data_IF_209358700756
#
_entry.id   IF_209358700756
#
_cell.length_a   1.000
_cell.length_b   1.000
_cell.length_c   1.000
_cell.angle_alpha   90.00
_cell.angle_beta   90.00
_cell.angle_gamma   90.00
#
_symmetry.space_group_name_H-M   'P 1'
#
loop_
_entity.id
_entity.type
_entity.pdbx_description
1 polymer ?
#
# COMPACT_ATOMS: atom_id res chain seq x y z
N UNK A 1 -1.64 6.26 -36.90
CA UNK A 1 -1.85 6.11 -35.67
C UNK A 1 -1.14 4.98 -35.12
N UNK A 2 0.26 5.73 -34.86
CA UNK A 2 1.17 4.31 -34.44
C UNK A 2 1.74 5.62 -32.76
N UNK A 3 1.83 4.40 -32.20
CA UNK A 3 1.95 4.84 -30.46
C UNK A 3 2.84 4.05 -30.08
N UNK A 4 4.15 4.02 -30.55
CA UNK A 4 5.44 3.05 -30.01
C UNK A 4 5.81 4.46 -28.71
N UNK A 5 5.43 4.18 -27.87
CA UNK A 5 5.87 3.75 -26.42
C UNK A 5 7.37 4.94 -26.44
N UNK A 6 6.82 5.77 -25.53
CA UNK A 6 7.92 6.81 -24.64
C UNK A 6 8.61 5.78 -23.73
N UNK A 7 9.66 5.39 -23.67
CA UNK A 7 10.40 4.73 -22.42
C UNK A 7 10.43 5.61 -21.36
N UNK A 8 9.35 5.75 -20.52
CA UNK A 8 10.11 6.32 -19.03
C UNK A 8 10.27 5.36 -17.99
N UNK A 9 11.16 5.54 -17.51
CA UNK A 9 11.82 5.24 -16.06
C UNK A 9 11.27 5.40 -15.01
N UNK A 10 10.02 5.55 -14.60
CA UNK A 10 9.32 5.61 -13.34
C UNK A 10 8.26 4.71 -13.24
N UNK A 11 8.59 3.51 -12.26
CA UNK A 11 7.44 2.65 -12.06
C UNK A 11 5.79 2.40 -11.59
N UNK A 12 5.48 2.96 -12.56
CA UNK A 12 3.78 2.77 -12.24
C UNK A 12 3.55 2.15 -13.60
N UNK A 13 3.59 1.10 -13.99
CA UNK A 13 2.96 -0.14 -15.29
C UNK A 13 1.58 0.82 -15.79
N UNK A 14 1.11 1.40 -17.25
CA UNK A 14 0.03 2.32 -17.39
C UNK A 14 -1.14 1.11 -17.64
N UNK A 15 -1.68 1.39 -16.96
CA UNK A 15 -3.08 0.52 -16.53
C UNK A 15 -4.08 1.14 -18.32
N UNK A 16 -4.16 -0.09 -18.64
CA UNK A 16 -5.31 0.10 -19.47
C UNK A 16 -6.94 0.12 -19.46
N UNK A 17 -7.37 0.69 -20.06
CA UNK A 17 -9.03 1.34 -19.97
C UNK A 17 -9.83 0.03 -18.89
N UNK A 18 -9.40 -1.40 -19.65
CA UNK A 18 -10.05 -2.51 -19.13
C UNK A 18 -9.02 -3.30 -18.44
N UNK A 19 -7.85 -2.75 -18.29
CA UNK A 19 -6.86 -3.67 -17.49
C UNK A 19 -7.33 -3.64 -16.26
N UNK A 20 -7.38 -4.77 -15.27
CA UNK A 20 -7.31 -4.96 -13.73
C UNK A 20 -6.24 -4.21 -12.95
N UNK A 21 -6.88 -3.88 -11.99
CA UNK A 21 -5.54 -3.29 -11.05
C UNK A 21 -4.96 -4.11 -10.29
N UNK A 22 -3.55 -4.39 -10.25
CA UNK A 22 -2.77 -5.22 -9.71
C UNK A 22 -2.35 -4.86 -8.71
N UNK A 23 -1.51 -5.28 -7.69
CA UNK A 23 -1.06 -5.10 -6.83
C UNK A 23 0.09 -3.53 -6.53
N UNK A 24 0.54 -3.97 -7.86
CA UNK A 24 1.68 -3.03 -7.84
C UNK A 24 1.55 -1.27 -8.39
N UNK A 25 -0.29 -1.31 -9.07
CA UNK A 25 -0.69 -0.03 -8.95
C UNK A 25 -1.52 0.42 -7.86
N UNK A 26 -1.84 -0.20 -6.98
CA UNK A 26 -2.24 -0.35 -5.41
C UNK A 26 -1.24 0.22 -4.83
N UNK A 27 0.10 -0.38 -4.87
CA UNK A 27 1.49 -0.01 -4.16
C UNK A 27 1.92 1.33 -4.68
N UNK A 28 1.84 1.84 -5.80
CA UNK A 28 2.31 2.71 -6.56
C UNK A 28 1.35 4.29 -6.13
N UNK A 29 -0.35 3.74 -6.14
CA UNK A 29 -0.92 4.79 -6.03
C UNK A 29 -1.04 5.35 -4.05
N UNK A 30 -0.53 4.04 -3.48
CA UNK A 30 -0.73 4.63 -2.03
C UNK A 30 0.46 5.37 -1.61
N UNK A 31 1.72 5.33 -2.42
CA UNK A 31 3.23 6.00 -2.04
C UNK A 31 2.90 7.52 -2.64
N UNK A 32 1.85 7.36 -3.57
CA UNK A 32 1.86 8.85 -3.91
C UNK A 32 0.78 9.47 -2.92
N UNK A 33 -0.37 9.00 -2.81
CA UNK A 33 -1.30 9.36 -1.72
C UNK A 33 -1.16 10.05 -0.37
N UNK A 34 0.21 9.16 0.02
CA UNK A 34 1.13 9.28 1.24
C UNK A 34 2.35 10.49 0.97
N UNK A 35 2.79 10.41 -0.06
CA UNK A 35 3.59 11.42 -0.22
C UNK A 35 3.15 12.89 -0.49
N UNK A 36 1.90 12.84 -0.48
CA UNK A 36 1.04 14.06 -0.95
C UNK A 36 0.23 14.43 0.63
N UNK A 37 -0.23 13.74 1.60
CA UNK A 37 -0.64 13.81 2.94
C UNK A 37 0.60 14.22 3.62
N UNK A 38 1.94 13.76 3.24
CA UNK A 38 2.86 14.02 4.02
C UNK A 38 2.95 15.43 3.98
N UNK A 39 2.93 16.24 2.74
CA UNK A 39 3.80 17.45 2.51
C UNK A 39 1.92 18.42 2.71
N UNK A 40 1.25 18.25 2.94
CA UNK A 40 -0.35 19.09 2.93
C UNK A 40 -0.55 18.52 4.37
N UNK A 41 -0.78 17.71 5.43
CA UNK A 41 -1.25 17.35 6.55
C UNK A 41 -0.05 16.21 6.98
N UNK A 42 1.20 16.86 7.54
CA UNK A 42 2.10 15.94 8.33
C UNK A 42 1.29 15.53 9.64
N UNK A 43 0.25 15.98 10.17
CA UNK A 43 0.50 15.43 11.78
C UNK A 43 -1.14 14.03 11.60
N UNK A 44 -1.31 14.46 10.09
CA UNK A 44 -2.69 13.24 10.03
C UNK A 44 -2.07 12.00 9.25
N UNK A 45 -0.79 12.21 8.28
CA UNK A 45 -0.01 11.17 7.52
C UNK A 45 0.73 10.28 8.62
N UNK A 46 1.37 11.25 9.53
CA UNK A 46 1.67 10.54 11.19
C UNK A 46 0.91 9.28 11.53
N UNK A 47 -0.38 9.57 11.40
CA UNK A 47 -1.58 8.62 11.61
C UNK A 47 -1.98 8.48 10.89
N UNK A 48 -1.75 8.23 9.33
CA UNK A 48 -2.29 6.76 8.72
C UNK A 48 -1.22 5.91 8.50
N UNK A 49 -1.78 5.19 8.03
CA UNK A 49 -1.19 3.83 7.50
C UNK A 49 -1.94 3.16 5.89
N UNK A 50 -0.64 2.97 5.07
CA UNK A 50 -1.45 2.31 3.61
C UNK A 50 -0.92 0.95 3.99
N UNK A 51 -1.58 -0.30 3.63
CA UNK A 51 -1.01 -1.38 3.95
C UNK A 51 -0.91 -2.03 2.47
N UNK A 52 0.39 -2.47 2.67
CA UNK A 52 0.49 -3.02 0.96
C UNK A 52 -0.28 -4.42 0.94
N UNK A 53 -0.99 -4.72 -0.40
CA UNK A 53 -1.51 -5.68 -0.81
C UNK A 53 -0.43 -7.11 -0.43
N UNK A 54 0.74 -7.16 -0.45
CA UNK A 54 1.46 -8.10 -0.07
C UNK A 54 1.39 -8.42 1.56
N UNK A 55 1.27 -7.57 2.17
CA UNK A 55 0.97 -7.60 3.66
C UNK A 55 -0.40 -8.08 4.03
N UNK A 56 -1.21 -7.96 3.23
CA UNK A 56 -2.97 -8.38 3.52
C UNK A 56 -2.76 -10.12 3.46
N UNK A 57 -1.84 -10.43 1.99
CA UNK A 57 -2.20 -11.30 1.77
C UNK A 57 -1.70 -12.50 2.71
N UNK A 58 -0.66 -11.67 2.87
CA UNK A 58 0.55 -12.54 3.85
C UNK A 58 -0.42 -13.33 5.77
N UNK A 59 -0.93 -11.73 6.15
CA UNK A 59 -2.48 -12.00 7.02
C UNK A 59 -2.73 -12.89 7.12
N UNK A 60 -3.37 -12.93 5.93
CA UNK A 60 -4.31 -13.98 5.73
C UNK A 60 -4.05 -15.56 5.69
N UNK A 61 -2.72 -15.89 4.90
CA UNK A 61 -2.17 -17.20 4.40
C UNK A 61 -1.79 -17.52 5.76
N UNK A 62 -0.91 -16.74 6.76
CA UNK A 62 -0.77 -17.19 7.99
C UNK A 62 -1.47 -18.19 9.31
N UNK A 63 -1.23 -19.18 9.48
CA UNK A 63 -1.85 -19.77 10.44
C UNK A 63 -1.69 -19.38 12.09
N UNK A 64 -0.73 -19.06 12.28
CA UNK A 64 -0.22 -18.57 13.28
C UNK A 64 -0.75 -17.62 14.09
N UNK A 65 -1.76 -17.27 15.04
CA UNK A 65 -1.71 -16.04 15.92
C UNK A 65 -0.53 -15.33 15.85
N UNK A 66 0.59 -15.99 16.64
CA UNK A 66 1.52 -14.91 17.51
C UNK A 66 2.00 -13.85 16.17
N UNK A 67 2.40 -15.02 14.83
CA UNK A 67 2.70 -14.73 13.65
C UNK A 67 1.84 -13.50 12.54
N UNK A 68 0.62 -13.27 13.16
CA UNK A 68 -0.44 -12.46 12.24
C UNK A 68 -0.41 -11.40 13.38
N UNK A 69 0.00 -11.38 14.53
CA UNK A 69 0.09 -10.33 15.43
C UNK A 69 1.62 -9.34 15.01
N UNK A 70 2.43 -10.41 14.95
CA UNK A 70 3.70 -9.92 14.79
C UNK A 70 3.78 -8.53 13.63
N UNK A 71 2.80 -8.94 12.55
CA UNK A 71 3.02 -8.64 11.05
C UNK A 71 2.23 -7.78 11.06
N UNK A 72 0.71 -7.51 12.06
CA UNK A 72 0.27 -6.47 12.36
C UNK A 72 0.65 -5.07 12.82
N UNK A 73 1.58 -5.66 13.65
CA UNK A 73 2.37 -4.48 14.56
C UNK A 73 3.42 -4.03 13.82
N UNK A 74 4.03 -4.52 12.84
CA UNK A 74 5.09 -4.16 11.70
C UNK A 74 4.40 -3.35 10.31
N UNK A 75 2.53 -3.17 10.61
CA UNK A 75 2.18 -2.36 9.81
C UNK A 75 1.63 -1.25 10.61
N UNK A 76 1.56 -1.05 11.77
CA UNK A 76 1.07 0.52 12.79
C UNK A 76 1.72 0.49 13.02
N UNK A 77 3.10 -0.14 14.03
CA UNK A 77 4.10 1.20 14.49
C UNK A 77 4.80 1.99 13.18
N UNK A 78 5.32 2.54 14.20
CA UNK A 78 6.11 4.06 13.29
C UNK A 78 7.17 3.34 13.44
N UNK A 79 8.47 4.18 12.67
CA UNK A 79 9.84 3.67 12.75
C UNK A 79 10.80 3.43 14.42
N UNK A 80 10.01 4.16 15.50
CA UNK A 80 10.39 4.27 16.78
C UNK A 80 9.75 3.13 17.70
N UNK A 81 8.58 2.60 16.86
CA UNK A 81 7.75 1.23 17.78
C UNK A 81 6.43 1.76 18.19
N UNK A 82 6.12 3.17 17.77
CA UNK A 82 5.09 3.89 18.68
C UNK A 82 3.46 3.06 17.70
N UNK A 83 2.75 2.74 18.61
CA UNK A 83 1.54 3.05 17.52
C UNK A 83 0.78 3.63 17.57
N UNK A 84 0.89 4.53 16.26
CA UNK A 84 0.47 5.78 15.91
C UNK A 84 -0.98 5.88 14.76
N UNK A 85 -1.18 4.49 14.54
CA UNK A 85 -1.88 4.69 13.11
C UNK A 85 -3.71 4.51 13.62
N UNK A 86 -4.09 5.53 14.16
CA UNK A 86 -5.15 5.80 14.14
C UNK A 86 -6.20 5.76 12.89
N UNK A 87 -5.17 5.85 11.67
CA UNK A 87 -6.34 5.69 10.43
C UNK A 87 -5.40 4.14 9.07
N UNK A 88 -6.03 3.16 8.76
CA UNK A 88 -5.68 2.26 8.25
C UNK A 88 -6.37 1.74 7.18
N UNK A 89 -5.95 1.96 5.97
CA UNK A 89 -5.82 1.46 4.64
C UNK A 89 -6.03 0.03 3.96
N UNK A 90 -6.36 -0.58 3.91
CA UNK A 90 -6.65 -1.99 3.63
C UNK A 90 -6.77 -2.18 2.27
N UNK A 91 -6.23 -2.86 1.56
CA UNK A 91 -6.59 -2.76 0.25
C UNK A 91 -7.61 -4.41 0.29
N UNK A 92 -9.00 -4.74 0.42
CA UNK A 92 -9.46 -5.84 -0.04
C UNK A 92 -9.28 -6.58 -1.31
N UNK A 93 -9.03 -7.15 -2.01
CA UNK A 93 -8.92 -8.53 -2.99
C UNK A 93 -9.86 -9.90 -2.54
N UNK A 94 -10.98 -9.89 -3.69
CA UNK A 94 -11.81 -10.98 -3.70
C UNK A 94 -10.91 -12.34 -4.14
N UNK A 95 -10.32 -12.20 -4.87
CA UNK A 95 -9.04 -12.66 -5.66
C UNK A 95 -8.07 -13.70 -5.15
N UNK A 96 -8.31 -14.77 -4.32
CA UNK A 96 -7.36 -15.82 -3.96
C UNK A 96 -7.58 -17.01 -4.98
#
# INVERSE_FOLDING_TARGET
MDLTSCHGRRSGRLLGVTEWLGDEHITADYALVEGELRRKEPDLAAQTRFVQPAQVRLLRLIPSQSDRVQIFQQIVNDQNGNDTANFLFVPVNELV
#
